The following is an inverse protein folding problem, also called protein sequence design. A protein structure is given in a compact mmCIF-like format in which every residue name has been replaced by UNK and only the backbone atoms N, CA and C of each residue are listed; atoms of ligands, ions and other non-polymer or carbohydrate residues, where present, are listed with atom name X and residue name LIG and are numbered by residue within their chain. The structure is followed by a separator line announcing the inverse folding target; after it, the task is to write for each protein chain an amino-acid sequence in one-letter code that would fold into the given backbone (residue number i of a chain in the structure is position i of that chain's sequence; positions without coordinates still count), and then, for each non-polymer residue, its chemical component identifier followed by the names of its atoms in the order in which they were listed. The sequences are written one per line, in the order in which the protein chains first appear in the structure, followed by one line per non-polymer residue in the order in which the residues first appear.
data_IF_974824878396
#
_entry.id   IF_974824878396
#
_cell.length_a   1.000
_cell.length_b   1.000
_cell.length_c   1.000
_cell.angle_alpha   90.00
_cell.angle_beta   90.00
_cell.angle_gamma   90.00
#
_symmetry.space_group_name_H-M   'P 1'
#
loop_
_entity.id
_entity.type
_entity.pdbx_description
1 polymer ?
#
# COMPACT_ATOMS: atom_id res chain seq x y z
N UNK A 1 -21.78 -13.01 -0.43
CA UNK A 1 -21.35 -11.72 0.07
C UNK A 1 -19.96 -11.60 -0.59
N UNK A 2 -19.43 -11.16 -1.43
CA UNK A 2 -18.67 -10.52 -2.24
C UNK A 2 -17.43 -9.72 -1.38
N UNK A 3 -16.23 -10.07 -1.18
CA UNK A 3 -15.32 -9.53 -0.06
C UNK A 3 -15.19 -7.78 -0.88
N UNK A 4 -15.23 -7.33 -2.01
CA UNK A 4 -15.60 -5.96 -2.38
C UNK A 4 -16.61 -5.83 -1.80
N UNK A 5 -17.86 -5.91 -1.87
CA UNK A 5 -18.96 -5.37 -0.76
C UNK A 5 -18.56 -5.48 0.56
N UNK A 6 -17.77 -6.37 1.04
CA UNK A 6 -17.22 -5.59 2.69
C UNK A 6 -16.20 -4.13 2.32
N UNK A 7 -15.68 -4.60 1.40
CA UNK A 7 -14.33 -3.64 1.16
C UNK A 7 -15.39 -1.78 1.55
N UNK A 8 -16.09 -1.72 0.48
CA UNK A 8 -16.95 -1.14 0.09
C UNK A 8 -18.10 -0.39 1.26
N UNK A 9 -18.80 -1.49 1.80
CA UNK A 9 -19.09 -1.05 2.96
C UNK A 9 -18.21 -0.86 4.32
N UNK A 10 -17.07 -1.11 4.44
CA UNK A 10 -16.43 -0.85 5.88
C UNK A 10 -15.62 0.18 5.55
N UNK A 11 -14.79 0.11 4.98
CA UNK A 11 -13.76 1.40 4.40
C UNK A 11 -14.23 2.41 3.66
N UNK A 12 -15.07 2.14 2.20
CA UNK A 12 -15.47 3.65 1.53
C UNK A 12 -15.75 4.72 2.75
N UNK A 13 -16.83 4.33 3.85
CA UNK A 13 -17.37 5.42 4.68
C UNK A 13 -15.62 6.50 5.34
N UNK A 14 -14.92 5.30 5.43
CA UNK A 14 -13.87 6.30 6.36
C UNK A 14 -12.80 7.21 5.16
N UNK A 15 -12.78 6.38 4.13
CA UNK A 15 -12.21 7.03 3.08
C UNK A 15 -12.95 8.37 2.78
N UNK A 16 -14.23 8.52 2.39
CA UNK A 16 -15.00 9.50 3.01
C UNK A 16 -14.63 10.75 4.10
N UNK A 17 -14.37 10.07 5.07
CA UNK A 17 -14.12 10.98 6.26
C UNK A 17 -12.81 11.33 6.57
N UNK A 18 -12.23 11.20 5.71
CA UNK A 18 -10.77 11.31 5.39
C UNK A 18 -10.55 11.89 3.97
N UNK A 19 -11.64 12.85 3.49
CA UNK A 19 -11.48 13.18 2.16
C UNK A 19 -10.95 12.79 1.08
N UNK A 20 -10.58 11.00 1.20
CA UNK A 20 -9.64 10.68 -0.01
C UNK A 20 -10.99 10.22 -1.03
N UNK A 21 -10.41 10.12 -2.12
CA UNK A 21 -11.29 9.80 -3.39
C UNK A 21 -10.64 7.91 -3.42
N UNK A 22 -12.21 7.60 -3.57
CA UNK A 22 -12.08 5.55 -4.42
C UNK A 22 -12.13 5.91 -5.80
N UNK A 23 -10.78 5.29 -6.37
CA UNK A 23 -10.74 5.35 -7.45
C UNK A 23 -10.92 3.96 -8.69
N UNK A 24 -10.42 2.76 -8.04
CA UNK A 24 -10.74 1.86 -9.25
C UNK A 24 -9.95 0.66 -7.77
N UNK A 25 -11.59 -0.68 -8.06
CA UNK A 25 -10.88 -1.78 -7.84
C UNK A 25 -9.99 -2.47 -9.05
N UNK A 26 -9.04 -2.95 -8.25
CA UNK A 26 -8.34 -3.95 -9.41
C UNK A 26 -7.40 -5.03 -8.56
N UNK A 27 -8.65 -6.31 -9.20
CA UNK A 27 -8.80 -7.70 -9.02
C UNK A 27 -9.19 -7.43 -7.42
N UNK A 28 -8.13 -8.17 -6.16
CA UNK A 28 -8.60 -8.24 -5.18
C UNK A 28 -8.41 -6.87 -4.31
N UNK A 29 -7.50 -5.81 -5.20
CA UNK A 29 -7.00 -4.51 -4.67
C UNK A 29 -7.80 -3.50 -4.79
N UNK A 30 -7.30 -2.08 -4.14
CA UNK A 30 -8.03 -1.06 -3.87
C UNK A 30 -7.08 0.11 -4.41
N UNK A 31 -7.35 1.22 -5.12
CA UNK A 31 -6.25 2.38 -5.53
C UNK A 31 -7.31 3.58 -4.55
N UNK A 32 -6.55 4.31 -3.65
CA UNK A 32 -7.45 5.70 -2.91
C UNK A 32 -6.23 6.44 -3.14
N UNK A 33 -6.82 7.53 -3.77
CA UNK A 33 -5.64 8.84 -3.40
C UNK A 33 -6.78 9.65 -2.47
N UNK A 34 -5.52 10.92 -1.87
CA UNK A 34 -5.47 11.69 -0.85
C UNK A 34 -4.67 12.76 -1.53
N UNK A 35 -5.84 14.33 -0.37
CA UNK A 35 -4.71 15.56 -0.94
C UNK A 35 -3.26 15.65 0.30
N UNK A 36 -3.34 14.98 1.51
CA UNK A 36 -2.10 15.10 2.02
C UNK A 36 -2.18 13.85 2.97
N UNK A 37 -0.63 13.71 2.80
CA UNK A 37 -0.20 12.64 3.57
C UNK A 37 -0.59 12.02 4.91
N UNK A 38 -1.12 13.16 5.86
CA UNK A 38 -1.81 12.94 6.84
C UNK A 38 -3.18 12.42 6.93
N UNK A 39 -4.09 13.02 6.09
CA UNK A 39 -5.34 11.92 5.64
C UNK A 39 -4.96 10.57 5.44
N UNK A 40 -4.03 10.42 4.51
CA UNK A 40 -3.76 8.99 4.09
C UNK A 40 -3.33 8.25 5.24
N UNK A 41 -2.48 8.31 5.61
CA UNK A 41 -1.70 7.84 6.73
C UNK A 41 -3.08 7.48 8.25
N UNK A 42 -3.53 8.65 8.42
CA UNK A 42 -4.43 8.27 9.41
C UNK A 42 -5.91 6.94 9.08
N UNK A 43 -6.36 7.89 7.94
CA UNK A 43 -7.04 6.78 7.04
C UNK A 43 -6.90 5.59 6.94
N UNK A 44 -5.52 5.29 6.24
CA UNK A 44 -5.44 3.76 6.20
C UNK A 44 -4.75 3.12 7.80
N UNK A 45 -4.40 4.00 8.98
CA UNK A 45 -4.65 3.60 10.00
C UNK A 45 -5.81 2.58 10.82
N UNK A 46 -6.97 3.78 10.00
CA UNK A 46 -8.32 3.35 10.85
C UNK A 46 -9.14 2.56 9.79
N UNK A 47 -8.65 1.79 8.81
CA UNK A 47 -8.88 0.32 7.77
C UNK A 47 -8.31 -0.44 8.00
N UNK A 48 -6.75 -0.54 8.80
CA UNK A 48 -6.43 -1.36 9.43
C UNK A 48 -6.76 -1.87 10.74
N UNK A 49 -7.60 -0.94 11.49
CA UNK A 49 -8.18 -0.96 13.00
C UNK A 49 -9.61 -1.56 12.17
N UNK A 50 -10.04 -1.31 11.70
CA UNK A 50 -11.49 -1.78 10.67
C UNK A 50 -11.14 -3.19 10.35
N UNK A 51 -10.24 -3.39 9.42
CA UNK A 51 -9.89 -4.87 9.37
C UNK A 51 -9.43 -5.67 9.96
N UNK A 52 -9.07 -5.95 10.82
CA UNK A 52 -9.09 -6.30 12.37
C UNK A 52 -10.30 -7.40 12.26
N UNK A 53 -11.63 -6.34 12.35
CA UNK A 53 -12.47 -6.93 13.53
C UNK A 53 -13.29 -7.78 12.15
N UNK A 54 -12.86 -8.09 11.00
CA UNK A 54 -13.92 -8.70 10.13
C UNK A 54 -12.74 -9.85 9.63
N UNK A 55 -13.46 -10.79 10.10
CA UNK A 55 -13.30 -12.52 10.21
C UNK A 55 -12.32 -12.85 8.74
N UNK A 56 -11.44 -13.42 9.11
CA UNK A 56 -10.45 -14.05 7.86
C UNK A 56 -10.05 -12.93 6.62
N UNK A 57 -9.72 -11.62 7.06
CA UNK A 57 -9.52 -10.65 6.12
C UNK A 57 -7.77 -9.70 6.80
N UNK A 58 -7.13 -10.31 5.88
CA UNK A 58 -5.78 -9.79 6.04
C UNK A 58 -5.63 -8.77 5.16
N UNK A 59 -5.25 -7.53 5.36
CA UNK A 59 -5.09 -6.35 4.15
C UNK A 59 -3.60 -5.95 4.77
N UNK A 60 -3.00 -5.68 3.23
CA UNK A 60 -1.61 -4.90 3.35
C UNK A 60 -1.94 -4.11 2.90
N UNK A 61 -1.20 -2.68 2.93
CA UNK A 61 -1.30 -1.25 2.58
C UNK A 61 0.10 -0.64 1.97
N UNK A 62 -0.01 0.19 1.22
CA UNK A 62 1.24 0.73 0.47
C UNK A 62 0.92 2.28 0.34
N UNK A 63 1.55 2.82 1.15
CA UNK A 63 1.50 4.64 0.53
C UNK A 63 2.84 5.16 0.06
N UNK A 64 2.35 6.00 -1.11
CA UNK A 64 3.65 6.74 -1.82
C UNK A 64 2.78 8.17 -2.03
N UNK A 65 3.63 9.15 -1.82
CA UNK A 65 3.68 10.40 -2.69
C UNK A 65 4.42 10.54 -3.61
N UNK A 66 3.32 10.85 -4.51
CA UNK A 66 4.02 11.20 -6.24
C UNK A 66 3.13 11.71 -6.88
N UNK A 67 2.89 12.27 -8.04
CA UNK A 67 2.61 12.73 -9.12
C UNK A 67 1.41 12.11 -9.90
N UNK A 68 0.43 12.43 -10.12
CA UNK A 68 -0.37 11.84 -11.53
C UNK A 68 -1.11 12.67 -12.09
N UNK A 69 -1.72 12.20 -13.21
CA UNK A 69 -2.91 12.73 -14.13
C UNK A 69 -3.93 11.88 -13.90
N UNK A 70 -5.17 12.54 -13.54
CA UNK A 70 -5.97 12.27 -13.16
C UNK A 70 -7.07 12.42 -14.67
N UNK A 71 -7.35 11.36 -14.83
CA UNK A 71 -8.19 11.14 -16.66
C UNK A 71 -9.57 10.49 -16.29
N UNK A 72 -10.31 11.18 -16.65
CA UNK A 72 -12.21 10.35 -16.43
C UNK A 72 -11.99 9.35 -15.26
N UNK A 73 -11.79 9.38 -14.55
CA UNK A 73 -11.99 8.34 -13.26
C UNK A 73 -11.14 7.40 -13.33
N UNK A 74 -9.95 7.28 -13.99
CA UNK A 74 -8.91 6.74 -13.91
C UNK A 74 -7.19 7.69 -13.07
N UNK A 75 -6.55 6.80 -12.86
CA UNK A 75 -4.57 7.83 -12.60
C UNK A 75 -4.03 7.13 -13.48
N UNK A 76 -3.14 7.97 -14.12
CA UNK A 76 -2.35 7.60 -14.78
C UNK A 76 -0.91 7.75 -14.57
N UNK A 77 0.29 7.52 -14.15
CA UNK A 77 1.48 7.64 -13.48
C UNK A 77 2.63 7.02 -12.95
N UNK A 78 3.89 7.15 -13.50
CA UNK A 78 4.81 6.06 -12.80
C UNK A 78 4.36 6.00 -11.21
N UNK A 79 3.96 6.39 -10.47
CA UNK A 79 3.97 6.99 -9.06
C UNK A 79 2.73 6.02 -8.51
N UNK A 80 1.91 5.64 -9.45
CA UNK A 80 0.88 4.61 -9.01
C UNK A 80 1.58 3.17 -9.13
N UNK A 81 2.73 2.75 -9.94
CA UNK A 81 3.40 1.62 -10.13
C UNK A 81 4.18 1.80 -8.83
N UNK A 82 4.57 2.64 -8.35
CA UNK A 82 5.71 2.63 -7.24
C UNK A 82 4.73 2.08 -5.99
N UNK A 83 3.66 3.14 -5.84
CA UNK A 83 2.88 2.59 -4.86
C UNK A 83 2.51 0.99 -4.29
N UNK A 84 1.64 0.31 -5.73
CA UNK A 84 1.56 -0.87 -6.23
C UNK A 84 2.76 -2.07 -4.99
N UNK A 85 4.07 -1.46 -6.02
CA UNK A 85 5.45 -2.00 -5.38
C UNK A 85 6.03 -2.16 -4.21
N UNK A 86 5.12 -1.14 -3.58
CA UNK A 86 5.64 -0.44 -2.35
C UNK A 86 4.46 -1.28 -1.58
N UNK A 87 3.19 -1.83 -1.75
CA UNK A 87 2.39 -3.09 -0.71
C UNK A 87 3.29 -4.37 -0.35
N UNK A 88 3.56 -4.78 -1.09
CA UNK A 88 4.34 -6.38 -0.72
C UNK A 88 5.35 -5.92 0.58
N UNK A 89 5.99 -5.06 0.76
CA UNK A 89 6.77 -4.95 2.06
C UNK A 89 6.14 -4.71 3.00
N UNK A 90 4.37 -4.89 2.99
CA UNK A 90 3.61 -4.27 4.73
C UNK A 90 3.46 -5.70 4.62
N UNK A 91 3.81 -5.85 5.90
CA UNK A 91 3.26 -7.00 7.23
C UNK A 91 1.48 -7.08 6.67
N UNK A 92 1.31 -8.61 6.42
CA UNK A 92 -0.05 -8.47 7.13
C UNK A 92 -1.02 -7.74 7.82
N UNK A 93 -1.61 -6.85 8.10
CA UNK A 93 -2.36 -5.79 8.93
C UNK A 93 -1.95 -4.51 8.58
N UNK A 94 -0.65 -4.54 8.50
CA UNK A 94 0.59 -3.19 8.78
C UNK A 94 0.79 -2.20 7.34
N UNK A 95 1.28 -1.63 7.27
CA UNK A 95 1.12 -0.09 6.36
C UNK A 95 3.08 -0.12 6.05
N UNK A 96 3.01 -0.49 4.56
CA UNK A 96 4.43 -0.04 4.27
C UNK A 96 4.28 1.59 3.76
N UNK A 97 5.17 2.12 3.61
CA UNK A 97 5.33 3.67 2.95
C UNK A 97 7.10 4.07 2.62
N UNK A 98 6.70 4.93 1.51
CA UNK A 98 7.90 5.66 0.52
C UNK A 98 8.96 6.20 1.57
N UNK A 99 10.43 6.99 1.64
CA UNK A 99 10.78 8.00 1.87
C UNK A 99 10.15 8.88 2.01
N UNK A 100 9.70 9.33 0.95
CA UNK A 100 8.36 10.81 0.72
C UNK A 100 7.40 10.93 1.65
N UNK A 101 6.84 9.70 2.19
CA UNK A 101 5.74 9.98 3.16
C UNK A 101 6.50 9.78 4.50
N UNK A 102 7.71 9.05 4.82
CA UNK A 102 8.16 8.72 6.27
C UNK A 102 8.65 10.30 6.57
N UNK A 103 9.09 11.26 5.27
CA UNK A 103 9.52 12.87 5.63
C UNK A 103 8.25 13.36 5.95
N UNK A 104 7.56 13.30 5.67
CA UNK A 104 6.58 13.89 5.48
C UNK A 104 5.72 13.43 7.28
N UNK A 105 6.03 12.33 7.71
CA UNK A 105 5.52 12.28 8.91
C UNK A 105 6.15 12.04 10.36
N UNK A 106 7.15 11.74 9.73
CA UNK A 106 9.05 11.57 10.71
C UNK A 106 8.95 12.66 11.82
N UNK A 107 8.09 13.64 11.83
CA UNK A 107 8.31 14.94 12.76
C UNK A 107 6.78 14.91 13.35
N UNK A 108 5.86 14.50 13.46
CA UNK A 108 4.84 14.02 14.41
C UNK A 108 5.37 12.63 15.42
N UNK A 109 4.91 13.30 16.61
CA UNK A 109 5.22 12.03 17.69
C UNK A 109 4.43 11.04 17.71
N UNK A 110 2.92 11.23 17.63
CA UNK A 110 2.45 9.98 17.53
C UNK A 110 2.92 8.85 16.16
N UNK A 111 3.35 8.81 15.41
CA UNK A 111 4.17 8.01 14.41
C UNK A 111 5.50 7.45 14.34
N UNK A 112 5.77 6.33 15.01
CA UNK A 112 6.96 5.75 14.90
C UNK A 112 7.10 4.91 13.31
N UNK A 113 8.00 4.58 12.73
CA UNK A 113 8.46 4.15 11.56
C UNK A 113 9.56 3.32 11.35
N UNK A 114 10.13 2.15 11.11
CA UNK A 114 10.94 1.11 10.53
C UNK A 114 11.47 1.24 9.35
N UNK A 115 12.84 1.64 9.13
CA UNK A 115 13.10 1.51 7.31
C UNK A 115 13.21 -0.40 7.36
N UNK A 116 13.04 -0.65 5.84
CA UNK A 116 12.98 -1.95 5.58
C UNK A 116 13.98 -2.23 4.43
N UNK A 117 14.88 -0.95 3.64
CA UNK A 117 15.61 -1.21 2.60
C UNK A 117 15.44 -0.71 2.19
N UNK A 118 16.30 -0.55 0.08
CA UNK A 118 15.96 0.11 -0.97
C UNK A 118 15.87 -0.97 -1.93
N UNK A 119 14.73 -1.36 -1.86
CA UNK A 119 14.86 -2.44 -3.07
C UNK A 119 14.01 -2.10 -4.27
N UNK A 120 15.35 -2.43 -5.13
CA UNK A 120 14.92 -2.32 -6.86
C UNK A 120 13.16 -2.61 -7.08
N UNK A 121 12.25 -1.74 -7.46
CA UNK A 121 11.32 -1.92 -7.94
C UNK A 121 11.47 -2.30 -9.35
N UNK A 122 10.61 -3.44 -9.81
CA UNK A 122 10.26 -3.26 -10.97
C UNK A 122 9.81 -2.52 -11.90
N UNK A 123 10.24 -1.96 -12.97
CA UNK A 123 9.99 -0.65 -13.81
C UNK A 123 10.14 0.16 -13.27
N UNK A 124 10.28 0.47 -12.11
CA UNK A 124 11.02 2.07 -11.32
C UNK A 124 12.30 2.52 -11.67
N UNK A 125 12.52 3.58 -12.28
CA UNK A 125 13.86 4.31 -12.38
C UNK A 125 14.37 4.60 -11.15
N UNK A 126 13.59 4.95 -10.81
CA UNK A 126 14.11 5.83 -9.65
C UNK A 126 13.96 5.27 -7.78
N UNK A 127 15.27 5.57 -7.26
CA UNK A 127 15.50 4.83 -6.22
C UNK A 127 14.24 5.29 -5.04
N UNK A 128 13.61 4.08 -4.32
CA UNK A 128 12.68 4.07 -3.46
C UNK A 128 13.29 3.70 -2.09
N UNK A 129 13.25 4.16 -0.92
CA UNK A 129 13.33 4.01 0.32
C UNK A 129 12.23 3.33 1.10
N UNK A 130 11.72 2.04 1.45
CA UNK A 130 11.20 1.77 1.81
C UNK A 130 11.06 1.69 3.64
N UNK A 131 9.70 1.97 4.42
CA UNK A 131 9.86 1.95 5.53
C UNK A 131 8.25 1.47 6.30
N UNK A 132 8.05 0.88 7.45
CA UNK A 132 6.88 0.14 7.69
C UNK A 132 6.64 1.47 8.89
N UNK A 133 4.99 1.36 9.26
CA UNK A 133 4.63 2.48 10.43
C UNK A 133 4.77 0.87 11.41
N UNK A 134 5.63 1.73 12.66
CA UNK A 134 5.06 0.54 13.71
C UNK A 134 4.20 0.87 15.20
N UNK A 135 4.22 2.34 15.11
CA UNK A 135 2.60 2.96 15.86
C UNK A 135 1.58 2.23 15.44
N UNK A 136 0.47 2.59 16.55
CA UNK A 136 -0.73 2.46 16.52
C UNK A 136 -1.24 0.95 16.57
N UNK A 137 0.03 0.06 17.43
CA UNK A 137 -0.12 -0.80 16.96
C UNK A 137 -0.53 -2.16 15.91
N UNK A 138 0.13 -1.68 14.80
CA UNK A 138 0.74 -2.42 13.68
C UNK A 138 1.88 -3.32 13.79
N UNK A 139 1.04 -4.85 13.23
CA UNK A 139 2.53 -5.44 13.05
C UNK A 139 3.49 -4.75 12.39
N UNK A 140 4.67 -5.30 12.56
CA UNK A 140 6.16 -4.85 11.86
C UNK A 140 6.60 -5.85 10.88
N UNK A 141 6.72 -5.16 9.58
CA UNK A 141 7.69 -6.73 9.22
C UNK A 141 8.74 -6.97 9.31
N UNK A 142 9.04 -8.43 9.06
CA UNK A 142 10.38 -8.91 8.75
C UNK A 142 11.55 -8.28 8.09
N UNK A 143 12.17 -7.74 8.46
CA UNK A 143 13.26 -7.41 7.16
C UNK A 143 14.04 -8.86 6.59
N UNK A 144 14.12 -9.73 7.08
CA UNK A 144 14.64 -11.18 6.62
C UNK A 144 13.57 -11.48 5.63
N UNK A 145 12.54 -11.48 6.01
CA UNK A 145 11.33 -12.31 4.60
C UNK A 145 11.73 -10.48 3.45
N UNK A 146 11.98 -9.26 3.41
CA UNK A 146 11.96 -8.88 2.66
C UNK A 146 13.03 -8.87 1.90
N UNK A 147 14.19 -8.75 2.61
CA UNK A 147 15.49 -9.80 1.98
C UNK A 147 15.54 -10.69 0.89
N UNK A 148 14.33 -11.57 1.12
CA UNK A 148 14.15 -12.48 0.68
C UNK A 148 13.74 -12.57 -0.74
N UNK A 149 12.47 -11.62 -0.62
CA UNK A 149 11.21 -10.80 -1.32
C UNK A 149 12.53 -10.54 -2.57
N UNK A 150 12.94 -9.54 -1.77
CA UNK A 150 14.25 -9.53 -2.70
C UNK A 150 15.67 -9.94 -3.55
N UNK A 151 15.73 -11.14 -3.40
CA UNK A 151 16.84 -12.29 -4.05
C UNK A 151 15.79 -12.85 -5.04
N UNK A 152 14.43 -13.14 -4.33
CA UNK A 152 13.71 -13.74 -5.83
C UNK A 152 13.00 -13.17 -6.57
N UNK A 153 13.01 -11.93 -6.88
CA UNK A 153 12.87 -10.79 -7.77
C UNK A 153 13.79 -10.57 -8.94
N UNK A 154 14.97 -11.16 -8.61
CA UNK A 154 16.61 -11.19 -9.01
C UNK A 154 16.58 -12.49 -10.07
N UNK A 155 15.94 -13.37 -9.09
CA UNK A 155 16.05 -15.16 -9.84
C UNK A 155 15.17 -15.13 -10.72
N UNK A 156 13.43 -14.33 -10.18
CA UNK A 156 12.48 -15.04 -10.84
C UNK A 156 12.61 -14.18 -12.19
N UNK A 157 13.37 -13.53 -13.17
CA UNK A 157 13.49 -13.65 -14.30
C UNK A 157 14.32 -14.74 -15.40
N UNK A 158 13.85 -15.81 -14.77
CA UNK A 158 14.90 -17.05 -15.57
C UNK A 158 13.74 -17.65 -16.09
N UNK A 159 12.63 -18.37 -14.59
CA UNK A 159 11.65 -19.37 -14.58
C UNK A 159 10.18 -18.72 -14.55
N UNK A 160 9.79 -18.25 -15.84
CA UNK A 160 8.11 -17.53 -15.99
C UNK A 160 8.13 -18.47 -17.47
N UNK A 161 7.95 -20.03 -16.92
CA UNK A 161 7.15 -20.78 -17.91
C UNK A 161 6.81 -21.92 -17.43
N UNK A 162 6.49 -22.08 -16.24
CA UNK A 162 5.22 -23.94 -15.90
C UNK A 162 4.57 -23.36 -14.66
N UNK A 163 3.17 -23.94 -14.83
CA UNK A 163 2.35 -23.50 -14.09
C UNK A 163 2.38 -24.45 -12.63
N UNK A 164 1.60 -24.39 -11.57
CA UNK A 164 1.67 -24.73 -10.59
C UNK A 164 0.71 -24.29 -9.70
N UNK A 165 -0.66 -24.59 -9.67
CA UNK A 165 -0.94 -24.02 -8.47
C UNK A 165 -0.87 -24.62 -7.12
N UNK A 166 -0.55 -23.30 -6.44
CA UNK A 166 -0.60 -23.39 -5.03
C UNK A 166 -2.12 -22.74 -3.91
N UNK A 167 -2.73 -23.75 -4.07
CA UNK A 167 -3.75 -23.04 -2.84
C UNK A 167 -3.53 -23.23 -1.46
N UNK A 168 -3.45 -21.54 -0.99
CA UNK A 168 -3.21 -21.09 0.03
C UNK A 168 -4.52 -20.55 0.64
N UNK A 169 -5.18 -20.73 1.72
CA UNK A 169 -6.56 -20.41 2.34
C UNK A 169 -6.16 -19.18 2.93
N UNK A 170 -6.70 -18.16 1.98
CA UNK A 170 -6.30 -16.84 2.87
C UNK A 170 -6.29 -15.42 2.01
N UNK A 171 -7.05 -15.02 2.11
CA UNK A 171 -7.67 -14.40 0.86
C UNK A 171 -6.70 -12.68 1.41
N UNK A 172 -5.68 -12.57 0.41
CA UNK A 172 -4.67 -11.25 0.68
C UNK A 172 -5.43 -10.02 -0.10
N UNK A 173 -5.12 -9.15 0.63
CA UNK A 173 -5.89 -7.65 0.05
C UNK A 173 -4.88 -6.68 -0.13
N UNK A 174 -4.51 -6.43 -0.81
CA UNK A 174 -3.64 -5.20 -1.09
C UNK A 174 -4.72 -3.49 -1.17
N UNK A 175 -4.02 -2.80 -0.62
CA UNK A 175 -4.94 -1.02 -0.98
C UNK A 175 -3.60 -0.57 -1.20
N UNK A 176 -3.05 0.07 -2.68
CA UNK A 176 -2.25 0.82 -2.80
C UNK A 176 -2.72 2.47 -2.52
N UNK A 177 -2.32 3.25 -1.91
CA UNK A 177 -2.94 4.92 -1.65
C UNK A 177 -1.97 5.44 -2.00
N UNK A 178 -1.92 6.49 -2.90
CA UNK A 178 -1.48 7.74 -3.38
C UNK A 178 -2.05 9.12 -2.70
N UNK A 179 -0.57 9.76 -2.17
CA UNK A 179 -0.86 11.10 -1.72
C UNK A 179 -0.66 11.94 -3.16
N UNK A 180 -1.32 12.52 -3.69
CA UNK A 180 -0.91 13.41 -4.73
C UNK A 180 -0.99 14.54 -4.98
N UNK A 181 -0.28 15.40 -5.08
CA UNK A 181 -0.51 16.91 -5.42
C UNK A 181 -1.02 17.11 -6.72
N UNK A 182 -2.21 17.59 -6.92
CA UNK A 182 -3.10 18.05 -8.22
C UNK A 182 -2.35 19.37 -8.74
N UNK A 183 -1.37 19.04 -9.22
CA UNK A 183 -0.47 20.52 -10.14
C UNK A 183 -1.29 20.49 -10.98
N UNK A 184 -2.66 21.80 -11.34
CA UNK A 184 -3.45 22.30 -12.51
C UNK A 184 -2.39 22.56 -13.43
N UNK A 185 -2.06 21.99 -14.52
CA UNK A 185 -1.96 23.16 -15.54
C UNK A 185 -3.07 23.54 -16.71
#
# INVERSE_FOLDING_TARGET
SDLLDIQRAEFQPLVELYQGKWIKEVGDGLILTFDTINKAVHCCIKIQEKAKTIENLSLRIGIHLGEILEKENDIIGDDVNITARIEPFSAPGGIAISNKVHDGIVRESEFTTKYLGKPKLKGVAQKVEVYCITSHGLPQTDVSKVSAKLEEESKFNIFALTGGILTAIGIAFWIAVGVFDVSFG
#
